data_IF_069115103031
#
_entry.id   IF_069115103031
#
_cell.length_a   1.000
_cell.length_b   1.000
_cell.length_c   1.000
_cell.angle_alpha   90.00
_cell.angle_beta   90.00
_cell.angle_gamma   90.00
#
_symmetry.space_group_name_H-M   'P 1'
#
loop_
_entity.id
_entity.type
_entity.pdbx_description
1 polymer ?
#
# COMPACT_ATOMS: atom_id res chain seq x y z
N UNK A 1 4.87 -24.86 -23.02
CA UNK A 1 4.01 -23.56 -22.38
C UNK A 1 3.86 -22.31 -23.29
N UNK A 2 2.95 -22.19 -23.14
CA UNK A 2 3.00 -20.74 -24.06
C UNK A 2 3.07 -19.75 -22.67
N UNK A 3 4.72 -19.03 -22.70
CA UNK A 3 4.30 -18.22 -21.38
C UNK A 3 4.27 -17.01 -22.02
N UNK A 4 4.05 -16.44 -22.89
CA UNK A 4 3.66 -15.40 -23.41
C UNK A 4 1.87 -15.50 -23.54
N UNK A 5 1.20 -16.03 -23.46
CA UNK A 5 0.14 -16.10 -23.39
C UNK A 5 -0.72 -16.73 -22.02
N UNK A 6 0.30 -17.56 -21.77
CA UNK A 6 -0.23 -17.44 -19.63
C UNK A 6 -0.48 -16.06 -19.18
N UNK A 7 1.19 -15.34 -19.51
CA UNK A 7 1.17 -14.05 -18.49
C UNK A 7 0.26 -12.77 -19.12
N UNK A 8 -0.39 -12.68 -20.37
CA UNK A 8 -1.16 -12.02 -21.58
C UNK A 8 -2.48 -12.37 -20.42
N UNK A 9 -3.08 -13.45 -20.42
CA UNK A 9 -4.14 -13.90 -19.14
C UNK A 9 -4.17 -13.69 -18.05
N UNK A 10 -3.20 -13.80 -16.93
CA UNK A 10 -2.70 -12.99 -15.68
C UNK A 10 -2.97 -12.04 -15.58
N UNK A 11 -2.58 -10.81 -16.43
CA UNK A 11 -3.09 -9.14 -16.72
C UNK A 11 -4.42 -9.20 -17.10
N UNK A 12 -5.45 -9.88 -17.84
CA UNK A 12 -6.65 -10.11 -17.89
C UNK A 12 -7.56 -10.05 -16.47
N UNK A 13 -7.12 -10.96 -16.28
CA UNK A 13 -7.74 -11.76 -15.04
C UNK A 13 -7.48 -10.87 -13.79
N UNK A 14 -5.93 -10.22 -13.22
CA UNK A 14 -6.21 -9.51 -12.17
C UNK A 14 -6.05 -8.05 -11.93
N UNK A 15 -6.47 -7.62 -14.00
CA UNK A 15 -6.20 -5.88 -14.08
C UNK A 15 -7.83 -6.21 -14.34
N UNK A 16 -8.63 -6.67 -14.65
CA UNK A 16 -9.89 -6.95 -15.20
C UNK A 16 -9.74 -6.12 -16.65
N UNK A 17 -8.88 -5.64 -16.89
CA UNK A 17 -8.99 -4.79 -18.44
C UNK A 17 -7.95 -5.36 -19.67
N UNK A 18 -8.13 -5.05 -20.89
CA UNK A 18 -7.88 -5.63 -22.00
C UNK A 18 -6.08 -5.12 -22.56
N UNK A 19 -5.72 -4.49 -21.52
CA UNK A 19 -4.54 -3.59 -21.92
C UNK A 19 -3.33 -4.53 -21.70
N UNK A 20 -2.58 -4.28 -22.82
CA UNK A 20 -1.58 -5.04 -23.26
C UNK A 20 -0.53 -5.22 -21.87
N UNK A 21 1.01 -5.78 -21.75
CA UNK A 21 2.03 -5.52 -21.15
C UNK A 21 2.56 -4.15 -20.96
N UNK A 22 2.90 -4.01 -22.90
CA UNK A 22 3.62 -2.95 -23.23
C UNK A 22 2.76 -1.48 -22.28
N UNK A 23 1.45 -2.07 -22.68
CA UNK A 23 0.22 -0.48 -22.41
C UNK A 23 0.37 -0.01 -20.74
N UNK A 24 0.21 -1.22 -20.05
CA UNK A 24 0.21 -1.48 -18.51
C UNK A 24 1.93 -0.89 -18.21
N UNK A 25 3.34 -1.20 -18.70
CA UNK A 25 4.60 -0.86 -18.57
C UNK A 25 4.43 0.50 -19.03
N UNK A 26 4.16 0.96 -20.01
CA UNK A 26 4.29 2.47 -19.98
C UNK A 26 3.42 3.62 -19.02
N UNK A 27 2.23 3.03 -18.67
CA UNK A 27 1.48 3.50 -17.55
C UNK A 27 1.99 3.37 -16.50
N UNK A 28 3.01 2.27 -16.17
CA UNK A 28 3.80 2.49 -14.94
C UNK A 28 4.70 3.38 -14.80
N UNK A 29 6.04 3.96 -16.24
CA UNK A 29 6.61 4.70 -16.30
C UNK A 29 5.86 6.40 -15.96
N UNK A 30 5.02 6.28 -16.92
CA UNK A 30 4.08 8.01 -16.67
C UNK A 30 3.34 7.95 -15.51
N UNK A 31 3.31 7.20 -14.68
CA UNK A 31 2.84 7.40 -13.40
C UNK A 31 3.78 7.55 -12.20
N UNK A 32 4.85 7.13 -12.60
CA UNK A 32 6.26 6.97 -11.77
C UNK A 32 6.94 8.74 -12.02
N UNK A 33 6.97 9.03 -13.24
CA UNK A 33 7.22 10.85 -13.85
C UNK A 33 6.83 11.63 -12.90
N UNK A 34 4.62 11.13 -13.03
CA UNK A 34 3.61 12.08 -12.34
C UNK A 34 3.81 12.18 -10.50
N UNK A 35 4.24 11.13 -10.42
CA UNK A 35 4.58 10.85 -8.52
C UNK A 35 6.16 11.79 -8.29
N UNK A 36 7.20 11.42 -8.96
CA UNK A 36 8.42 12.46 -9.27
C UNK A 36 7.95 13.44 -9.38
N UNK A 37 7.05 13.94 -9.95
CA UNK A 37 6.92 15.67 -9.84
C UNK A 37 5.93 16.33 -8.56
N UNK A 38 5.03 15.57 -8.13
CA UNK A 38 4.49 15.84 -7.20
C UNK A 38 5.52 15.58 -5.48
N UNK A 39 6.54 14.78 -5.70
CA UNK A 39 7.22 14.54 -4.72
C UNK A 39 8.41 15.76 -4.43
N UNK A 40 8.97 16.14 -6.03
CA UNK A 40 9.44 17.51 -6.03
C UNK A 40 8.84 18.22 -5.25
N UNK A 41 7.52 18.92 -5.51
CA UNK A 41 6.87 19.58 -4.85
C UNK A 41 6.64 19.96 -3.30
N UNK A 42 6.68 18.21 -2.90
CA UNK A 42 6.44 18.14 -1.17
C UNK A 42 7.77 18.20 -0.38
N UNK A 43 8.99 17.97 -1.37
CA UNK A 43 10.12 18.84 -0.92
C UNK A 43 10.75 19.86 -1.20
N UNK A 44 9.97 20.70 -1.83
CA UNK A 44 9.98 22.28 -2.18
C UNK A 44 9.46 23.07 -0.63
N UNK A 45 7.96 22.36 -0.30
CA UNK A 45 7.46 22.47 1.05
C UNK A 45 8.14 21.80 2.28
N UNK A 46 8.58 21.04 2.48
CA UNK A 46 10.24 21.07 3.36
C UNK A 46 11.43 21.66 3.40
N UNK A 47 11.39 22.55 2.39
CA UNK A 47 12.59 23.86 2.03
C UNK A 47 13.84 23.04 1.42
N UNK A 48 13.46 21.35 1.26
CA UNK A 48 14.77 20.66 0.34
C UNK A 48 15.25 21.07 -0.61
N UNK A 49 16.27 20.98 -0.69
CA UNK A 49 16.91 22.01 -2.14
C UNK A 49 18.06 20.64 -2.45
N UNK A 50 17.90 20.49 -4.06
CA UNK A 50 18.74 19.52 -4.69
C UNK A 50 17.80 18.19 -5.27
N UNK A 51 18.48 17.26 -5.57
CA UNK A 51 18.03 16.06 -6.62
C UNK A 51 16.89 15.24 -5.79
N UNK A 52 15.99 14.32 -6.31
CA UNK A 52 15.16 13.72 -5.88
C UNK A 52 15.28 12.18 -5.17
N UNK A 53 16.39 12.34 -6.16
CA UNK A 53 17.34 10.85 -5.95
C UNK A 53 18.05 10.78 -4.45
N UNK A 54 18.66 12.21 -4.29
CA UNK A 54 19.38 12.26 -2.93
C UNK A 54 18.62 12.03 -2.03
N UNK A 55 17.27 12.74 -2.22
CA UNK A 55 16.18 12.78 -1.16
C UNK A 55 15.38 11.41 -0.83
N UNK A 56 15.62 10.72 -1.58
CA UNK A 56 14.65 9.31 -1.60
C UNK A 56 16.02 8.40 -0.75
N UNK A 57 16.96 8.43 -1.22
CA UNK A 57 18.41 7.81 -0.13
C UNK A 57 18.04 8.53 1.49
N UNK A 58 17.88 9.73 1.23
CA UNK A 58 17.86 10.23 2.76
C UNK A 58 16.64 9.87 3.28
N UNK A 59 15.78 9.88 2.90
CA UNK A 59 14.23 9.36 3.06
C UNK A 59 14.58 7.80 3.99
N UNK A 60 14.93 7.43 3.27
CA UNK A 60 15.64 5.64 3.27
C UNK A 60 16.23 5.57 4.84
N UNK A 61 17.19 5.90 4.98
CA UNK A 61 18.21 5.93 5.91
C UNK A 61 18.14 6.67 7.46
N UNK A 62 16.93 8.03 7.25
CA UNK A 62 17.22 8.99 8.23
C UNK A 62 16.36 7.93 9.66
N UNK A 63 16.74 7.43 10.46
CA UNK A 63 16.30 7.03 11.60
C UNK A 63 15.42 8.31 12.57
N UNK A 64 15.25 9.37 12.32
CA UNK A 64 14.14 10.30 12.92
C UNK A 64 12.97 10.03 12.23
N UNK A 65 12.53 9.54 11.05
CA UNK A 65 11.49 9.23 10.41
C UNK A 65 10.85 7.95 10.64
N UNK A 66 11.52 7.06 11.76
CA UNK A 66 11.10 5.67 11.78
C UNK A 66 10.96 6.19 13.35
N UNK A 67 10.18 5.16 13.92
CA UNK A 67 9.93 4.42 15.37
C UNK A 67 11.38 3.52 16.03
N UNK A 68 11.88 3.67 17.02
CA UNK A 68 12.70 2.94 17.48
C UNK A 68 12.27 1.44 17.70
N UNK A 69 13.47 0.69 16.99
CA UNK A 69 13.20 -0.97 16.83
C UNK A 69 13.29 -1.54 18.38
N UNK A 70 12.64 -1.52 19.37
CA UNK A 70 12.27 -1.53 20.85
C UNK A 70 10.94 -2.25 20.69
N UNK A 71 10.54 -2.62 21.76
CA UNK A 71 8.66 -2.83 21.47
C UNK A 71 7.96 -1.23 22.66
N UNK A 72 8.83 -0.56 22.87
CA UNK A 72 8.22 0.87 23.25
C UNK A 72 7.79 1.38 21.99
N UNK A 73 8.88 1.44 21.12
CA UNK A 73 8.53 1.88 19.79
C UNK A 73 7.38 1.30 18.86
N UNK A 74 7.05 -0.41 19.21
CA UNK A 74 6.38 -0.98 17.99
C UNK A 74 4.79 -0.31 18.73
N UNK A 75 4.89 -0.27 20.25
CA UNK A 75 3.92 0.09 21.04
C UNK A 75 2.99 1.51 20.47
N UNK A 76 4.43 2.42 20.90
CA UNK A 76 3.96 3.60 19.64
C UNK A 76 3.61 3.59 18.21
N UNK A 77 4.48 2.83 17.91
CA UNK A 77 3.60 2.49 16.00
C UNK A 77 2.14 2.48 16.03
N UNK A 78 1.44 1.11 17.01
CA UNK A 78 0.22 1.08 17.28
C UNK A 78 -0.62 2.25 17.89
N UNK A 79 -0.16 2.80 18.66
CA UNK A 79 -1.18 3.98 18.97
C UNK A 79 -0.76 4.84 17.69
N UNK A 80 -0.07 4.90 17.43
CA UNK A 80 0.09 6.10 16.47
C UNK A 80 -1.22 5.95 15.05
N UNK A 81 -1.20 4.34 14.46
CA UNK A 81 -2.17 4.05 13.78
C UNK A 81 -3.52 3.88 14.14
N UNK A 82 -3.62 3.69 15.60
CA UNK A 82 -5.20 3.61 16.03
C UNK A 82 -5.83 4.88 16.15
N UNK A 83 -4.83 6.33 16.45
CA UNK A 83 -5.18 7.89 16.50
C UNK A 83 -5.49 7.90 15.04
N UNK A 84 -4.54 7.49 13.76
CA UNK A 84 -4.91 8.02 12.76
C UNK A 84 -6.71 7.57 12.15
N UNK A 85 -6.69 5.80 12.22
CA UNK A 85 -8.04 5.51 12.22
C UNK A 85 -9.18 5.95 12.92
N UNK A 86 -8.70 6.39 14.32
CA UNK A 86 -9.66 6.85 15.56
C UNK A 86 -10.47 8.83 14.51
N UNK A 87 -9.38 9.44 14.28
CA UNK A 87 -9.77 10.59 13.47
C UNK A 87 -10.39 10.64 12.38
N UNK A 88 -9.89 9.60 11.22
CA UNK A 88 -10.83 9.16 10.41
C UNK A 88 -12.03 8.83 10.76
N UNK A 89 -12.33 7.98 11.28
CA UNK A 89 -13.71 7.31 11.69
C UNK A 89 -14.39 8.50 12.36
N UNK A 90 -13.92 9.47 12.89
CA UNK A 90 -15.05 10.44 13.05
C UNK A 90 -15.37 11.62 12.30
N UNK A 91 -14.30 11.71 10.70
CA UNK A 91 -15.03 12.23 9.64
C UNK A 91 -15.61 11.62 8.78
N UNK A 92 -15.64 10.02 8.35
CA UNK A 92 -16.48 9.22 7.59
C UNK A 92 -17.95 9.63 7.63
N UNK A 93 -18.59 10.04 9.13
CA UNK A 93 -20.15 10.24 8.76
C UNK A 93 -20.85 11.42 7.73
N UNK A 94 -19.79 12.70 7.42
CA UNK A 94 -19.93 13.10 6.74
C UNK A 94 -19.41 13.15 4.74
N UNK A 95 -19.05 11.67 4.80
CA UNK A 95 -18.62 11.20 3.39
C UNK A 95 -18.65 10.19 2.98
N UNK A 96 -19.59 9.44 3.96
CA UNK A 96 -20.25 8.21 3.49
C UNK A 96 -21.92 8.24 4.23
N UNK A 97 -22.85 7.91 3.61
CA UNK A 97 -23.77 7.55 3.63
C UNK A 97 -24.25 6.05 4.42
N UNK A 98 -23.41 5.03 3.99
CA UNK A 98 -23.45 3.75 5.04
C UNK A 98 -21.98 3.46 5.64
N UNK A 99 -22.07 2.73 7.12
CA UNK A 99 -20.91 2.84 7.66
C UNK A 99 -20.91 0.91 8.23
N UNK A 100 -19.61 0.36 7.90
CA UNK A 100 -19.75 -1.02 8.59
C UNK A 100 -20.20 -0.87 10.22
N UNK A 101 -20.92 -1.95 10.14
CA UNK A 101 -21.00 -2.48 11.70
C UNK A 101 -19.87 -3.32 12.55
N UNK A 102 -19.05 -3.45 12.38
CA UNK A 102 -18.26 -4.56 12.67
C UNK A 102 -17.14 -3.54 13.08
N UNK A 103 -16.58 -3.56 14.28
CA UNK A 103 -15.44 -3.00 14.71
C UNK A 103 -13.84 -3.47 14.16
N UNK A 104 -12.91 -2.35 14.22
CA UNK A 104 -12.07 -1.99 13.36
C UNK A 104 -10.78 -2.61 14.68
N UNK A 105 -9.68 -3.17 14.57
CA UNK A 105 -8.68 -3.36 15.38
C UNK A 105 -7.42 -3.63 15.12
N UNK A 106 -6.39 -2.62 15.85
CA UNK A 106 -4.99 -2.69 14.85
C UNK A 106 -3.86 -3.57 15.73
N UNK A 107 -3.69 -4.44 15.27
CA UNK A 107 -2.96 -5.44 16.06
C UNK A 107 -1.51 -5.59 15.26
N UNK A 108 -0.29 -6.46 16.05
CA UNK A 108 1.12 -6.38 15.74
C UNK A 108 1.06 -8.09 14.95
N UNK A 109 1.72 -7.81 13.63
CA UNK A 109 1.49 -9.69 13.21
C UNK A 109 1.95 -10.41 14.29
N UNK A 110 1.38 -11.81 14.17
CA UNK A 110 1.82 -12.10 15.72
C UNK A 110 3.63 -12.87 15.24
N UNK A 111 4.45 -13.08 15.88
CA UNK A 111 5.53 -13.70 16.09
C UNK A 111 6.41 -14.90 15.04
N UNK A 112 5.50 -15.55 15.08
CA UNK A 112 5.38 -17.07 14.60
C UNK A 112 5.83 -16.86 13.07
N UNK A 113 4.70 -15.65 12.72
CA UNK A 113 4.55 -15.69 11.01
C UNK A 113 5.29 -14.33 10.63
N UNK A 114 5.10 -13.34 11.50
CA UNK A 114 5.79 -11.99 11.27
C UNK A 114 6.83 -11.78 10.22
N UNK A 115 8.25 -12.99 10.19
CA UNK A 115 9.06 -12.54 8.98
C UNK A 115 8.79 -13.18 7.90
N UNK A 116 7.29 -13.84 7.45
CA UNK A 116 7.69 -14.47 6.52
C UNK A 116 6.24 -13.29 5.65
N UNK A 117 5.29 -12.65 6.44
CA UNK A 117 4.08 -11.99 6.24
C UNK A 117 4.32 -10.53 5.74
N UNK A 118 4.05 -9.87 4.62
CA UNK A 118 3.80 -8.59 4.51
C UNK A 118 4.07 -7.68 5.31
N UNK A 119 4.48 -6.32 4.60
CA UNK A 119 4.36 -4.78 5.51
C UNK A 119 3.38 -4.67 6.37
N UNK A 120 1.95 -4.92 5.60
CA UNK A 120 1.01 -4.98 6.68
C UNK A 120 -0.17 -5.49 5.44
N UNK A 121 -1.50 -6.15 6.44
CA UNK A 121 -2.83 -6.80 5.58
C UNK A 121 -4.30 -6.18 6.56
N UNK A 122 -5.05 -6.21 6.12
CA UNK A 122 -6.23 -6.66 6.65
C UNK A 122 -7.09 -7.75 6.50
N UNK A 123 -7.51 -8.06 7.59
CA UNK A 123 -8.09 -9.45 7.81
C UNK A 123 -9.91 -9.52 8.02
N UNK A 124 -10.35 -9.48 7.10
CA UNK A 124 -12.12 -9.03 7.41
C UNK A 124 -12.54 -9.56 8.51
N UNK A 125 -13.83 -9.05 9.40
CA UNK A 125 -14.45 -9.57 9.78
C UNK A 125 -15.07 -11.25 9.14
N UNK A 126 -15.39 -12.03 9.67
CA UNK A 126 -16.33 -13.19 9.64
C UNK A 126 -17.70 -13.03 9.07
N UNK A 127 -18.59 -13.71 8.35
CA UNK A 127 -20.49 -13.60 8.09
C UNK A 127 -20.95 -13.40 9.01
N UNK A 128 -20.82 -14.03 10.63
CA UNK A 128 -20.99 -14.08 11.72
C UNK A 128 -20.69 -13.06 12.62
N UNK A 129 -20.21 -11.98 12.30
CA UNK A 129 -19.41 -11.19 13.29
C UNK A 129 -19.16 -11.63 14.37
N UNK A 130 -18.78 -12.81 15.05
CA UNK A 130 -18.45 -13.87 16.10
C UNK A 130 -16.68 -12.86 16.26
N UNK A 131 -15.56 -11.75 15.38
CA UNK A 131 -14.61 -10.94 15.63
C UNK A 131 -14.77 -10.04 15.11
N UNK A 132 -13.65 -8.48 15.18
CA UNK A 132 -14.12 -7.63 14.73
C UNK A 132 -12.60 -8.04 13.34
N UNK A 133 -12.83 -6.89 12.53
CA UNK A 133 -11.87 -6.61 11.54
C UNK A 133 -10.17 -6.21 11.91
N UNK A 134 -8.96 -6.99 11.32
CA UNK A 134 -7.97 -6.67 11.86
C UNK A 134 -7.17 -6.39 10.99
N UNK A 135 -6.56 -4.85 11.02
CA UNK A 135 -5.34 -3.98 10.70
C UNK A 135 -4.60 -4.60 11.12
N UNK A 136 -3.32 -5.78 10.57
CA UNK A 136 -2.18 -5.96 11.11
C UNK A 136 -1.10 -5.60 10.55
N UNK A 137 0.17 -4.86 11.49
CA UNK A 137 1.02 -3.97 11.18
C UNK A 137 2.29 -4.89 11.40
N UNK A 138 3.02 -5.42 10.53
CA UNK A 138 4.44 -6.03 10.58
C UNK A 138 5.63 -5.26 11.00
N UNK A 139 5.71 -5.75 12.69
CA UNK A 139 6.75 -5.00 13.56
C UNK A 139 7.71 -5.58 13.10
N UNK A 140 8.11 -6.59 12.63
CA UNK A 140 9.44 -7.02 12.97
C UNK A 140 10.31 -6.24 12.59
N UNK A 141 10.71 -5.64 11.65
CA UNK A 141 11.64 -4.51 11.58
C UNK A 141 11.22 -3.27 10.98
N UNK A 142 11.23 -2.47 12.49
CA UNK A 142 10.74 -1.22 11.90
C UNK A 142 11.36 0.09 11.55
N UNK A 143 12.83 -0.74 10.46
CA UNK A 143 13.49 0.02 9.46
C UNK A 143 12.44 0.14 8.52
N UNK A 144 11.48 -1.06 8.43
CA UNK A 144 10.76 -1.21 6.69
C UNK A 144 9.36 -0.53 6.93
N UNK A 145 8.71 0.17 8.02
CA UNK A 145 8.17 0.49 8.98
C UNK A 145 8.23 2.27 9.54
N UNK A 146 8.66 3.35 8.36
CA UNK A 146 8.31 4.71 8.19
C UNK A 146 7.35 5.24 8.76
N UNK A 147 7.10 6.50 9.85
CA UNK A 147 6.28 7.27 10.25
C UNK A 147 6.03 7.83 8.90
N UNK A 148 6.35 7.94 7.90
CA UNK A 148 5.83 8.76 6.87
C UNK A 148 4.45 8.16 6.08
N UNK A 149 5.07 6.78 6.29
CA UNK A 149 3.71 5.60 5.63
C UNK A 149 2.49 4.96 6.57
N UNK A 150 2.66 5.70 7.61
CA UNK A 150 1.98 5.43 9.00
C UNK A 150 0.53 5.78 8.63
N UNK A 151 0.15 7.17 8.13
CA UNK A 151 -1.49 7.34 7.94
C UNK A 151 -1.95 6.53 6.87
N UNK A 152 -1.25 6.67 5.37
CA UNK A 152 -1.55 5.89 4.38
C UNK A 152 -1.77 4.39 4.52
N UNK A 153 -0.78 3.77 5.37
CA UNK A 153 -1.32 2.19 5.40
C UNK A 153 -2.61 2.42 6.36
N UNK A 154 -2.53 3.34 7.25
CA UNK A 154 -3.61 2.89 8.30
C UNK A 154 -4.62 3.06 7.37
N UNK A 155 -5.21 4.00 6.44
CA UNK A 155 -6.42 4.65 5.75
C UNK A 155 -6.72 3.41 4.64
N UNK A 156 -5.37 2.81 3.83
CA UNK A 156 -5.51 1.58 2.89
C UNK A 156 -6.29 0.42 4.03
N UNK A 157 -5.71 0.32 4.84
CA UNK A 157 -6.29 -1.59 5.38
C UNK A 157 -7.27 -0.99 6.38
N UNK A 158 -7.26 -0.12 7.08
CA UNK A 158 -8.38 0.67 7.84
C UNK A 158 -9.42 0.95 7.31
N UNK A 159 -9.72 2.38 7.67
CA UNK A 159 -10.82 3.26 7.45
C UNK A 159 -9.91 4.42 6.59
N UNK A 160 -11.18 4.87 5.38
CA UNK A 160 -11.55 4.57 4.37
C UNK A 160 -11.52 3.07 3.63
N UNK A 161 -10.08 2.54 3.52
CA UNK A 161 -9.52 1.60 3.12
C UNK A 161 -10.41 -0.15 3.00
N UNK A 162 -9.63 -1.36 2.87
CA UNK A 162 -9.77 -2.63 3.29
C UNK A 162 -11.07 -3.17 4.47
N UNK A 163 -11.21 -2.20 5.20
CA UNK A 163 -12.41 -2.35 6.41
C UNK A 163 -13.71 -1.94 5.97
N UNK A 164 -13.75 -0.22 5.53
CA UNK A 164 -14.81 -0.33 5.34
C UNK A 164 -15.32 -0.82 4.22
N UNK A 165 -14.88 -1.08 2.69
CA UNK A 165 -15.08 -1.82 1.81
C UNK A 165 -15.63 -3.48 2.11
N UNK A 166 -14.44 -4.14 2.58
CA UNK A 166 -14.63 -5.29 2.87
C UNK A 166 -16.00 -5.93 3.96
N UNK A 167 -15.53 -5.17 5.12
CA UNK A 167 -16.83 -5.28 6.07
C UNK A 167 -18.48 -5.01 5.74
N UNK A 168 -18.67 -3.62 4.55
CA UNK A 168 -19.46 -3.71 4.13
C UNK A 168 -20.09 -4.44 2.77
N UNK A 169 -19.16 -5.20 2.23
CA UNK A 169 -19.55 -6.05 1.55
C UNK A 169 -20.24 -7.30 1.76
N UNK A 170 -19.60 -7.68 3.45
CA UNK A 170 -20.06 -8.99 3.89
C UNK A 170 -21.40 -8.94 4.28
N UNK A 171 -21.79 -7.30 4.86
CA UNK A 171 -22.94 -7.18 5.74
C UNK A 171 -24.09 -6.90 4.22
N UNK A 172 -23.68 -7.12 3.45
CA UNK A 172 -24.64 -6.70 2.49
C UNK A 172 -25.50 -8.20 1.84
N UNK A 173 -26.97 -8.44 2.74
CA UNK A 173 -27.75 -9.47 2.29
C UNK A 173 -28.58 -9.45 1.40
N UNK A 174 -29.16 -8.72 0.68
CA UNK A 174 -29.28 -8.53 -0.39
C UNK A 174 -28.96 -8.98 -1.62
N UNK A 175 -27.59 -9.15 -1.74
CA UNK A 175 -27.25 -9.60 -2.96
C UNK A 175 -26.56 -11.33 -2.93
N UNK A 176 -26.55 -11.77 -4.21
CA UNK A 176 -26.09 -13.21 -3.83
C UNK A 176 -24.74 -13.49 -3.30
N UNK A 177 -24.62 -15.31 -2.83
CA UNK A 177 -23.62 -15.51 -1.92
C UNK A 177 -21.97 -15.17 -2.61
N UNK A 178 -22.39 -15.46 -3.92
CA UNK A 178 -20.90 -15.22 -5.11
C UNK A 178 -20.39 -14.27 -5.15
N UNK A 179 -21.14 -13.23 -5.53
CA UNK A 179 -21.01 -11.79 -5.22
C UNK A 179 -20.36 -10.75 -3.65
N UNK A 180 -20.93 -11.51 -2.70
CA UNK A 180 -20.53 -10.95 -1.22
C UNK A 180 -19.17 -11.71 -1.16
N UNK A 181 -18.60 -12.87 -1.49
CA UNK A 181 -17.35 -13.96 -1.48
C UNK A 181 -16.56 -13.98 -2.94
N UNK A 182 -17.24 -13.19 -4.12
CA UNK A 182 -15.95 -13.25 -4.91
C UNK A 182 -14.91 -11.80 -5.04
N UNK A 183 -14.13 -12.00 -5.20
CA UNK A 183 -12.54 -10.95 -4.37
C UNK A 183 -12.06 -10.63 -6.24
N UNK A 184 -11.97 -9.61 -6.57
CA UNK A 184 -11.19 -8.87 -8.08
C UNK A 184 -10.28 -8.32 -7.33
N UNK A 185 -9.25 -8.46 -7.43
CA UNK A 185 -7.78 -7.79 -7.22
C UNK A 185 -8.00 -6.29 -7.28
N UNK A 186 -8.24 -5.90 -8.64
CA UNK A 186 -8.45 -4.81 -9.05
C UNK A 186 -8.99 -4.16 -8.15
N UNK A 187 -10.42 -4.48 -7.83
CA UNK A 187 -11.41 -3.38 -7.09
C UNK A 187 -10.77 -3.45 -5.78
N UNK A 188 -10.27 -4.32 -4.96
CA UNK A 188 -10.04 -4.30 -3.74
C UNK A 188 -8.77 -3.84 -3.08
N UNK A 189 -7.41 -3.45 -4.55
CA UNK A 189 -6.81 -3.16 -3.90
C UNK A 189 -6.84 -1.34 -4.26
N UNK A 190 -7.28 -1.09 -5.52
CA UNK A 190 -7.79 0.05 -6.79
C UNK A 190 -8.61 0.65 -5.37
N UNK A 191 -9.49 0.30 -4.52
CA UNK A 191 -10.20 0.84 -3.41
C UNK A 191 -9.13 1.49 -2.07
N UNK A 192 -8.20 0.05 -1.85
CA UNK A 192 -7.03 0.59 -0.80
C UNK A 192 -6.62 2.38 -1.14
N UNK A 193 -6.02 1.92 -2.71
CA UNK A 193 -4.75 3.02 -3.13
C UNK A 193 -6.04 4.24 -3.20
N UNK A 194 -7.02 4.37 -3.88
CA UNK A 194 -8.17 5.33 -3.75
C UNK A 194 -8.30 5.85 -2.61
N UNK A 195 -8.57 5.06 -1.57
CA UNK A 195 -8.66 5.30 -0.06
C UNK A 195 -7.31 6.30 0.79
N UNK A 196 -6.43 5.94 0.35
CA UNK A 196 -5.22 6.78 0.36
C UNK A 196 -5.21 8.75 -0.19
N UNK A 197 -5.38 8.54 -1.41
CA UNK A 197 -5.68 9.77 -2.03
C UNK A 197 -6.88 10.20 -1.45
N UNK A 198 -8.30 9.66 -1.12
CA UNK A 198 -9.66 10.12 -0.35
C UNK A 198 -9.31 10.95 1.17
N UNK A 199 -8.11 10.29 1.75
CA UNK A 199 -8.44 10.84 2.80
C UNK A 199 -6.85 12.40 2.88
N UNK A 200 -6.71 12.16 1.34
CA UNK A 200 -5.87 13.53 1.13
C UNK A 200 -6.87 14.64 1.24
N UNK A 201 -7.69 14.21 0.30
CA UNK A 201 -9.28 15.09 -0.05
C UNK A 201 -9.86 15.50 1.41
N UNK A 202 -10.35 14.90 2.11
CA UNK A 202 -10.54 14.49 3.49
C UNK A 202 -9.67 15.85 4.60
N UNK A 203 -8.78 15.98 4.09
CA UNK A 203 -7.49 17.04 4.61
C UNK A 203 -6.91 16.34 5.94
N UNK A 204 -6.63 14.88 5.22
CA UNK A 204 -5.51 14.30 6.40
C UNK A 204 -4.29 14.84 6.17
N UNK A 205 -2.87 14.50 6.17
CA UNK A 205 -1.15 14.43 5.67
C UNK A 205 -1.26 16.09 5.93
N UNK A 206 -1.51 16.49 7.08
CA UNK A 206 -1.08 17.84 7.32
C UNK A 206 0.68 18.31 7.45
N UNK A 207 1.08 17.17 8.10
CA UNK A 207 2.79 16.71 7.99
C UNK A 207 3.34 16.59 6.68
N UNK A 208 3.78 17.44 5.54
CA UNK A 208 4.43 17.24 4.42
C UNK A 208 5.04 16.24 4.31
N UNK A 209 6.00 15.12 5.30
CA UNK A 209 6.37 14.14 5.62
C UNK A 209 5.66 13.02 5.60
N UNK A 210 3.94 12.96 5.56
CA UNK A 210 3.09 12.03 5.78
C UNK A 210 2.52 12.20 4.41
N UNK A 211 2.16 13.14 3.92
CA UNK A 211 1.89 13.36 2.30
C UNK A 211 2.98 12.81 1.33
N UNK A 212 4.75 13.10 2.18
CA UNK A 212 5.19 11.99 1.21
C UNK A 212 4.99 10.86 1.18
N UNK A 213 4.72 10.21 2.11
CA UNK A 213 4.58 8.65 2.34
C UNK A 213 3.67 8.02 1.72
N UNK A 214 2.18 9.35 1.78
CA UNK A 214 0.95 8.71 0.48
C UNK A 214 1.58 8.30 -0.59
N UNK A 215 2.60 9.60 -1.34
CA UNK A 215 3.19 9.09 -2.72
C UNK A 215 3.79 8.14 -2.60
N UNK A 216 4.88 7.28 -1.58
CA UNK A 216 6.15 6.94 -1.64
C UNK A 216 5.13 5.72 -1.81
N UNK A 217 3.95 5.33 -1.47
CA UNK A 217 3.09 4.12 -1.60
C UNK A 217 2.44 4.05 -3.07
N UNK A 218 1.93 5.03 -3.42
CA UNK A 218 1.62 4.98 -5.06
C UNK A 218 2.22 4.53 -5.48
N UNK A 219 3.24 5.48 -5.29
CA UNK A 219 4.92 5.57 -6.19
C UNK A 219 5.55 4.05 -6.21
N UNK A 220 5.25 3.13 -5.13
CA UNK A 220 5.68 1.34 -5.14
C UNK A 220 4.78 0.83 -5.76
N UNK A 221 3.14 1.06 -5.97
CA UNK A 221 2.66 0.17 -7.09
C UNK A 221 2.80 0.60 -8.44
N UNK A 222 2.80 2.10 -8.76
CA UNK A 222 3.57 2.39 -9.80
C UNK A 222 4.70 2.15 -10.50
N UNK A 223 5.57 1.66 -9.81
CA UNK A 223 6.78 1.11 -10.00
C UNK A 223 6.68 -0.56 -10.03
N UNK A 224 5.73 -1.31 -9.48
CA UNK A 224 5.81 -2.88 -9.31
C UNK A 224 5.19 -2.79 -10.97
N UNK A 225 3.97 -2.28 -11.61
CA UNK A 225 3.60 -2.09 -13.32
C UNK A 225 4.78 -2.15 -14.10
N UNK A 226 5.96 -1.27 -13.45
CA UNK A 226 7.24 -1.56 -14.61
C UNK A 226 8.15 -2.50 -14.69
N UNK A 227 8.04 -2.65 -13.00
CA UNK A 227 9.29 -4.36 -12.86
C UNK A 227 8.28 -5.28 -13.53
N UNK A 228 7.29 -5.54 -13.10
CA UNK A 228 6.88 -7.03 -13.69
C UNK A 228 6.69 -7.22 -14.76
N UNK A 229 5.86 -6.33 -15.55
CA UNK A 229 6.24 -6.32 -17.12
C UNK A 229 7.29 -5.92 -17.76
N UNK A 230 8.31 -5.18 -16.85
CA UNK A 230 10.21 -5.31 -16.84
C UNK A 230 10.89 -6.80 -17.36
N UNK A 231 10.30 -7.18 -16.01
CA UNK A 231 10.76 -8.63 -16.19
C UNK A 231 9.59 -10.08 -16.87
N UNK A 232 8.76 -9.71 -17.11
CA UNK A 232 7.61 -11.11 -17.56
C UNK A 232 7.49 -10.67 -19.28
N UNK A 233 7.49 -9.24 -19.79
CA UNK A 233 7.14 -9.19 -21.03
C UNK A 233 8.59 -8.39 -21.38
N UNK A 234 9.28 -8.05 -20.89
CA UNK A 234 10.84 -7.10 -21.91
C UNK A 234 12.25 -8.17 -20.98
N UNK A 235 11.69 -9.32 -20.64
CA UNK A 235 12.90 -9.56 -20.27
C UNK A 235 14.08 -9.19 -19.69
N UNK A 236 13.60 -8.20 -17.98
CA UNK A 236 14.74 -7.62 -17.53
C UNK A 236 15.32 -8.61 -16.25
N UNK A 237 16.79 -8.56 -16.05
CA UNK A 237 17.27 -9.48 -14.79
C UNK A 237 16.36 -8.79 -13.93
N UNK A 238 16.81 -9.93 -13.04
CA UNK A 238 16.51 -9.55 -11.17
C UNK A 238 16.61 -8.37 -10.70
N UNK A 239 18.46 -8.48 -11.41
CA UNK A 239 19.50 -7.30 -11.32
C UNK A 239 18.65 -5.67 -11.79
N UNK A 240 18.61 -5.72 -12.87
CA UNK A 240 17.73 -4.52 -13.39
C UNK A 240 16.51 -3.93 -12.51
N UNK A 241 15.64 -5.37 -12.43
CA UNK A 241 14.61 -4.84 -11.91
C UNK A 241 14.69 -4.17 -10.12
N UNK A 242 15.51 -4.76 -9.72
CA UNK A 242 15.90 -4.62 -8.47
C UNK A 242 16.83 -2.98 -8.23
N UNK A 243 17.05 -2.87 -9.26
CA UNK A 243 18.26 -1.47 -9.49
C UNK A 243 16.96 -0.43 -9.82
N UNK A 244 16.07 -0.68 -10.48
CA UNK A 244 14.67 0.10 -10.82
C UNK A 244 13.95 0.44 -9.68
N UNK A 245 13.75 -0.07 -8.82
CA UNK A 245 13.04 -0.09 -7.76
C UNK A 245 13.97 0.91 -6.52
N UNK A 246 15.18 0.59 -6.16
CA UNK A 246 16.03 1.42 -5.44
C UNK A 246 16.38 2.58 -6.16
N UNK A 247 16.50 2.70 -7.42
CA UNK A 247 16.59 4.16 -8.16
C UNK A 247 15.32 5.00 -7.62
N UNK A 248 14.13 4.78 -8.55
CA UNK A 248 12.84 5.25 -8.49
C UNK A 248 11.96 5.12 -6.91
N UNK A 249 12.93 4.50 -6.02
CA UNK A 249 11.48 4.55 -4.53
C UNK A 249 12.98 5.22 -3.46
N UNK A 250 11.88 5.29 -2.19
CA UNK A 250 12.79 5.50 -0.86
C UNK A 250 12.68 4.17 -0.31
N UNK A 251 11.58 3.16 -0.84
CA UNK A 251 11.98 1.76 -0.25
C UNK A 251 13.34 0.86 -0.12
N UNK A 252 13.38 0.37 1.22
CA UNK A 252 14.65 -0.21 1.63
C UNK A 252 15.01 -1.04 1.10
N UNK A 253 16.76 -1.40 0.75
CA UNK A 253 16.96 -2.14 -0.76
C UNK A 253 16.50 -3.36 -0.15
N UNK A 254 16.71 -3.99 0.82
CA UNK A 254 16.16 -5.38 1.22
C UNK A 254 14.85 -5.38 0.70
N UNK A 255 13.74 -5.08 1.08
CA UNK A 255 12.50 -4.45 0.22
C UNK A 255 12.20 -4.87 -0.78
N UNK A 256 13.23 -3.98 -1.91
CA UNK A 256 12.60 -3.67 -3.16
C UNK A 256 13.74 -5.35 -3.90
N UNK A 257 14.68 -6.24 -3.02
CA UNK A 257 15.31 -7.41 -3.68
C UNK A 257 13.87 -8.68 -3.67
N UNK A 258 13.47 -8.77 -2.00
CA UNK A 258 12.62 -9.37 -1.84
C UNK A 258 11.26 -9.33 -2.52
N UNK A 259 11.19 -7.81 -3.07
CA UNK A 259 9.51 -7.97 -4.04
C UNK A 259 10.08 -8.84 -5.20
N UNK A 260 11.06 -8.52 -5.66
CA UNK A 260 11.03 -9.03 -7.31
C UNK A 260 11.43 -10.50 -7.00
N UNK A 261 12.08 -10.90 -5.88
CA UNK A 261 11.91 -12.40 -6.06
C UNK A 261 10.73 -13.23 -6.03
N UNK A 262 10.14 -12.69 -5.29
CA UNK A 262 8.69 -12.97 -5.16
C UNK A 262 7.84 -12.97 -6.74
N UNK A 263 7.83 -11.84 -6.99
CA UNK A 263 7.36 -11.36 -8.61
C UNK A 263 8.15 -12.81 -9.61
N UNK A 264 9.20 -12.74 -9.01
CA UNK A 264 10.06 -14.48 -10.40
C UNK A 264 9.38 -15.52 -9.96
N UNK A 265 8.53 -15.48 -8.86
CA UNK A 265 8.44 -16.79 -8.42
C UNK A 265 7.08 -16.78 -8.43
N UNK A 266 6.01 -16.06 -8.77
CA UNK A 266 4.67 -16.11 -8.98
C UNK A 266 4.39 -16.00 -10.62
#
# INVERSE_FOLDING_TARGET
PDGEAFYANRLNVFTTTSLTAAEIHQAGLDNVERLHSEMRAVMAELGERGDLSAFLERVRSDQALRFPNTEEGRSAYLDAARTAIDDMAKRLPAYFGVLPRAELVVKRVEAYRERSAGKAFYQRPPSDESRPGIYYANLYDMNSMPKTDLEALAFHEGLPGHHLQLAIAAELSHVPDFQRHTRFTAFSEGWGLYSEYLAKEMGFYQDPYSNFGRLSMELWRAARLVVDTGLHHKQWTREQAVAYLVTNTPNAVYDCQRAIERYIAM
#
